data_IF_734743780831
#
_entry.id   IF_734743780831
#
_cell.length_a   1.000
_cell.length_b   1.000
_cell.length_c   1.000
_cell.angle_alpha   90.00
_cell.angle_beta   90.00
_cell.angle_gamma   90.00
#
_symmetry.space_group_name_H-M   'P 1'
#
loop_
_entity.id
_entity.type
_entity.pdbx_description
1 polymer ?
#
# COMPACT_ATOMS: atom_id res chain seq x y z
N UNK A 1 9.23 -25.65 77.98
CA UNK A 1 8.79 -26.77 79.17
C UNK A 1 7.19 -26.85 78.76
N UNK A 2 6.18 -27.76 78.49
CA UNK A 2 5.52 -28.54 78.74
C UNK A 2 4.36 -28.10 77.17
N UNK A 3 4.08 -28.91 76.73
CA UNK A 3 2.73 -30.11 76.78
C UNK A 3 1.72 -29.35 75.30
N UNK A 4 1.10 -30.04 74.95
CA UNK A 4 0.96 -31.53 73.83
C UNK A 4 -0.47 -31.91 74.27
N UNK A 5 -1.39 -32.30 73.16
CA UNK A 5 -2.01 -32.88 72.86
C UNK A 5 -3.13 -31.97 71.53
N UNK A 6 -2.90 -33.10 70.28
CA UNK A 6 -3.65 -34.25 69.51
C UNK A 6 -5.07 -34.54 69.79
N UNK A 7 -5.00 -34.64 68.26
CA UNK A 7 -6.15 -35.69 67.50
C UNK A 7 -7.87 -35.55 67.10
N UNK A 8 -8.17 -35.12 65.76
CA UNK A 8 -9.37 -35.93 65.73
C UNK A 8 -10.01 -34.52 64.25
N UNK A 9 -10.04 -35.29 62.78
CA UNK A 9 -10.10 -36.40 62.50
C UNK A 9 -11.35 -36.83 62.04
N UNK A 10 -11.85 -36.38 60.81
CA UNK A 10 -12.73 -36.60 59.56
C UNK A 10 -12.42 -36.43 58.33
N UNK A 11 -11.97 -37.11 57.40
CA UNK A 11 -12.06 -37.46 55.94
C UNK A 11 -13.19 -36.91 55.28
N UNK A 12 -12.88 -35.90 54.20
CA UNK A 12 -13.96 -36.17 53.19
C UNK A 12 -13.17 -35.49 51.79
N UNK A 13 -12.53 -36.35 51.03
CA UNK A 13 -11.86 -36.14 49.89
C UNK A 13 -12.66 -35.30 48.73
N UNK A 14 -12.41 -34.35 48.12
CA UNK A 14 -12.39 -34.04 46.93
C UNK A 14 -11.57 -33.39 46.10
N UNK A 15 -11.08 -34.11 45.05
CA UNK A 15 -9.91 -33.86 43.99
C UNK A 15 -10.43 -32.82 43.24
N UNK A 16 -9.69 -31.64 43.27
CA UNK A 16 -9.61 -31.26 41.93
C UNK A 16 -8.19 -30.33 41.67
N UNK A 17 -7.74 -31.03 40.86
CA UNK A 17 -6.06 -30.87 40.66
C UNK A 17 -6.91 -29.99 39.45
N UNK A 18 -6.34 -28.69 39.57
CA UNK A 18 -5.61 -27.94 38.35
C UNK A 18 -4.23 -27.26 38.27
N UNK A 19 -3.49 -27.74 37.81
CA UNK A 19 -2.17 -27.49 37.31
C UNK A 19 -1.90 -25.46 36.64
N UNK A 20 -1.72 -25.03 37.21
CA UNK A 20 -1.10 -23.84 36.17
C UNK A 20 -0.35 -24.28 35.37
N UNK A 21 -0.69 -24.15 34.14
CA UNK A 21 0.50 -24.13 33.61
C UNK A 21 0.87 -22.45 32.70
N UNK A 22 1.89 -21.87 32.98
CA UNK A 22 1.98 -20.33 32.59
C UNK A 22 2.51 -20.67 31.47
N UNK A 23 1.91 -20.63 30.16
CA UNK A 23 2.00 -20.16 29.06
C UNK A 23 2.64 -18.87 28.85
N UNK A 24 3.78 -18.40 28.65
CA UNK A 24 4.54 -17.03 28.70
C UNK A 24 3.89 -17.15 26.74
N UNK A 25 2.72 -16.84 26.36
CA UNK A 25 2.73 -16.29 25.03
C UNK A 25 3.14 -15.01 24.56
N UNK A 26 4.06 -14.73 24.34
CA UNK A 26 4.58 -14.06 23.24
C UNK A 26 3.89 -13.48 22.27
N UNK A 27 2.48 -12.90 22.06
CA UNK A 27 2.06 -12.61 21.05
C UNK A 27 3.09 -11.85 19.64
N UNK A 28 3.41 -12.47 19.21
CA UNK A 28 4.09 -11.76 17.95
C UNK A 28 3.07 -11.46 17.20
N UNK A 29 2.72 -10.15 17.23
CA UNK A 29 1.67 -10.03 16.35
C UNK A 29 2.40 -9.96 14.67
N UNK A 30 1.63 -10.01 13.79
CA UNK A 30 1.51 -10.53 12.41
C UNK A 30 2.12 -9.01 11.69
N UNK A 31 2.90 -8.64 11.36
CA UNK A 31 3.24 -7.88 10.63
C UNK A 31 2.77 -8.04 9.04
N UNK A 32 1.50 -7.17 8.96
CA UNK A 32 0.41 -7.59 7.78
C UNK A 32 2.04 -7.50 6.43
N UNK A 33 2.57 -8.64 5.97
CA UNK A 33 3.01 -8.05 4.79
C UNK A 33 2.39 -7.77 3.48
N UNK A 34 2.89 -6.97 2.98
CA UNK A 34 1.88 -6.62 1.27
C UNK A 34 2.54 -7.26 0.15
N UNK A 35 1.29 -8.23 -0.14
CA UNK A 35 1.54 -8.69 -1.40
C UNK A 35 1.08 -7.62 -2.82
N UNK A 36 2.90 -7.76 -3.39
CA UNK A 36 2.96 -6.96 -4.63
C UNK A 36 1.88 -7.85 -5.61
N UNK A 37 0.85 -7.20 -5.91
CA UNK A 37 -0.12 -7.73 -7.27
C UNK A 37 0.73 -6.35 -8.54
N UNK A 38 0.95 -7.60 -9.68
CA UNK A 38 0.34 -6.56 -10.91
C UNK A 38 -0.65 -5.86 -10.64
N UNK A 39 -0.87 -4.59 -10.82
CA UNK A 39 -2.08 -4.65 -11.29
C UNK A 39 -2.85 -4.09 -13.06
N UNK A 40 -4.31 -4.13 -12.32
CA UNK A 40 -4.79 -4.66 -13.91
C UNK A 40 -4.63 -3.68 -14.58
N UNK A 41 -4.34 -2.98 -15.63
CA UNK A 41 -4.68 -2.22 -16.95
C UNK A 41 -3.56 -2.47 -18.00
N UNK A 42 -2.52 -3.12 -18.08
CA UNK A 42 -1.98 -4.20 -19.46
C UNK A 42 -2.94 -5.49 -19.68
N UNK A 43 -3.54 -5.02 -21.10
CA UNK A 43 -4.35 -6.37 -21.58
C UNK A 43 -3.19 -7.03 -22.31
N UNK A 44 -3.30 -7.97 -20.55
CA UNK A 44 -2.39 -9.17 -20.88
C UNK A 44 -2.39 -10.12 -22.32
N UNK A 45 -1.77 -9.69 -23.29
CA UNK A 45 -1.55 -10.66 -24.57
C UNK A 45 -1.75 -12.36 -24.11
N UNK A 46 -2.86 -12.58 -24.02
CA UNK A 46 -3.22 -14.09 -23.96
C UNK A 46 -3.39 -14.80 -25.20
N UNK A 47 -1.74 -15.17 -25.42
CA UNK A 47 -1.56 -16.45 -26.28
C UNK A 47 -1.69 -17.82 -25.64
N UNK A 48 -2.92 -18.32 -25.93
CA UNK A 48 -2.72 -19.89 -25.34
C UNK A 48 -3.64 -20.74 -26.17
N UNK A 49 -3.64 -21.65 -26.24
CA UNK A 49 -4.08 -22.92 -27.28
C UNK A 49 -4.85 -23.28 -26.45
N UNK A 50 -6.44 -23.04 -26.75
CA UNK A 50 -7.46 -23.57 -25.59
C UNK A 50 -8.01 -24.77 -26.58
N UNK A 51 -7.88 -25.76 -25.26
CA UNK A 51 -8.33 -27.42 -25.78
C UNK A 51 -9.16 -27.88 -24.75
N UNK A 52 -10.76 -28.22 -25.01
CA UNK A 52 -11.75 -28.06 -24.28
C UNK A 52 -12.79 -29.05 -24.93
N UNK A 53 -13.87 -29.46 -23.96
CA UNK A 53 -15.01 -30.13 -24.47
C UNK A 53 -16.51 -29.50 -23.84
N UNK A 54 -17.26 -29.90 -24.55
CA UNK A 54 -18.48 -29.05 -24.45
C UNK A 54 -18.97 -29.01 -22.94
N UNK A 55 -19.66 -28.17 -22.36
CA UNK A 55 -20.86 -28.05 -21.43
C UNK A 55 -22.00 -28.45 -21.86
N UNK A 56 -22.92 -28.37 -20.98
CA UNK A 56 -24.44 -29.01 -20.79
C UNK A 56 -25.23 -27.46 -21.71
N UNK A 57 -24.71 -26.34 -21.57
CA UNK A 57 -25.03 -25.24 -22.25
C UNK A 57 -24.20 -25.06 -24.15
N UNK A 58 -23.11 -26.07 -24.32
CA UNK A 58 -22.42 -26.00 -25.27
C UNK A 58 -21.50 -24.70 -25.20
N UNK A 59 -20.64 -23.96 -24.04
CA UNK A 59 -20.07 -23.21 -24.09
C UNK A 59 -18.62 -23.79 -23.23
N UNK A 60 -17.56 -23.76 -24.17
CA UNK A 60 -16.48 -24.10 -23.27
C UNK A 60 -15.78 -22.86 -23.04
N UNK A 61 -15.76 -23.41 -21.35
CA UNK A 61 -14.82 -22.27 -20.53
C UNK A 61 -14.07 -22.97 -19.97
N UNK A 62 -12.95 -22.40 -20.90
CA UNK A 62 -11.53 -22.88 -19.59
C UNK A 62 -11.39 -22.11 -18.52
N UNK A 63 -11.21 -23.12 -17.11
CA UNK A 63 -10.27 -22.57 -16.25
C UNK A 63 -9.40 -20.99 -16.65
N UNK A 64 -9.48 -20.51 -15.24
CA UNK A 64 -8.76 -18.93 -15.32
C UNK A 64 -8.05 -18.49 -14.17
N UNK A 65 -7.24 -18.39 -14.52
CA UNK A 65 -6.36 -17.68 -13.14
C UNK A 65 -6.30 -16.18 -12.84
N UNK A 66 -7.03 -16.15 -11.68
CA UNK A 66 -7.56 -14.91 -11.01
C UNK A 66 -6.72 -14.08 -10.20
N UNK A 67 -6.12 -14.47 -9.62
CA UNK A 67 -4.86 -13.48 -9.16
C UNK A 67 -3.68 -14.43 -8.82
N UNK A 68 -2.74 -13.75 -9.22
CA UNK A 68 -1.23 -14.50 -8.63
C UNK A 68 -0.41 -13.27 -7.69
N UNK A 69 0.57 -13.98 -6.88
CA UNK A 69 1.21 -13.06 -6.21
C UNK A 69 2.32 -13.43 -5.11
N UNK A 70 3.42 -12.68 -4.58
CA UNK A 70 4.07 -13.59 -3.99
C UNK A 70 3.78 -13.16 -2.31
N UNK A 71 3.53 -14.42 -1.54
CA UNK A 71 3.15 -14.79 0.00
C UNK A 71 4.12 -14.76 0.70
N UNK A 72 5.26 -15.23 0.35
CA UNK A 72 6.75 -15.05 1.09
C UNK A 72 7.74 -14.82 -0.24
N UNK A 73 9.18 -14.50 0.70
CA UNK A 73 10.43 -14.87 -0.38
C UNK A 73 10.56 -15.74 -1.27
N UNK A 74 9.71 -16.90 -0.71
CA UNK A 74 10.36 -17.89 -1.81
C UNK A 74 8.64 -19.17 -1.65
N UNK A 75 7.40 -18.31 -2.12
CA UNK A 75 6.68 -18.94 -2.90
C UNK A 75 5.44 -17.80 -3.20
N UNK A 76 4.36 -18.14 -3.75
CA UNK A 76 3.53 -17.52 -4.68
C UNK A 76 2.03 -17.85 -4.48
N UNK A 77 1.30 -17.37 -4.38
CA UNK A 77 -0.33 -18.00 -4.31
C UNK A 77 -0.70 -17.70 -5.95
N UNK A 78 -1.62 -18.09 -6.23
CA UNK A 78 -2.27 -18.55 -7.09
C UNK A 78 -4.11 -18.92 -6.99
N UNK A 79 -4.97 -17.88 -7.55
CA UNK A 79 -5.96 -18.22 -7.13
C UNK A 79 -6.83 -18.54 -8.72
N UNK A 80 -8.00 -19.07 -8.68
CA UNK A 80 -8.12 -19.78 -9.73
C UNK A 80 -9.48 -19.78 -9.71
N UNK A 81 -10.29 -19.31 -11.29
CA UNK A 81 -11.98 -19.42 -10.95
C UNK A 81 -12.81 -20.36 -11.23
N UNK A 82 -12.51 -21.78 -10.91
CA UNK A 82 -13.00 -23.09 -10.19
C UNK A 82 -11.69 -24.18 -10.03
N UNK A 83 -12.28 -25.22 -9.19
CA UNK A 83 -11.20 -26.57 -8.89
C UNK A 83 -10.07 -26.75 -10.27
N UNK A 84 -8.97 -26.48 -10.00
CA UNK A 84 -7.91 -27.20 -11.05
C UNK A 84 -7.57 -28.04 -10.97
N UNK A 85 -6.23 -29.21 -11.66
CA UNK A 85 -4.86 -29.47 -11.42
C UNK A 85 -4.46 -28.14 -12.16
N UNK A 86 -2.99 -28.04 -12.23
CA UNK A 86 -1.60 -27.43 -12.42
C UNK A 86 -0.58 -28.58 -13.01
N UNK A 87 -0.12 -28.19 -14.09
CA UNK A 87 1.12 -28.88 -14.64
C UNK A 87 1.96 -27.88 -15.23
N UNK A 88 3.29 -28.32 -15.87
CA UNK A 88 4.50 -27.60 -16.81
C UNK A 88 4.69 -26.23 -15.88
N UNK A 89 4.83 -26.30 -14.75
CA UNK A 89 4.91 -25.22 -13.87
C UNK A 89 6.85 -24.82 -13.91
N UNK A 90 7.42 -23.22 -14.54
CA UNK A 90 8.30 -22.81 -14.98
C UNK A 90 7.76 -21.17 -13.85
N UNK A 91 9.16 -21.46 -13.26
CA UNK A 91 9.24 -19.96 -12.75
C UNK A 91 10.97 -19.33 -13.61
N UNK A 92 10.58 -17.89 -14.20
CA UNK A 92 11.51 -17.54 -14.47
C UNK A 92 11.97 -15.98 -13.46
N UNK A 93 13.40 -16.31 -13.22
CA UNK A 93 13.84 -15.32 -12.16
C UNK A 93 13.93 -13.80 -13.01
N UNK A 94 14.35 -13.01 -12.14
CA UNK A 94 14.53 -11.42 -12.50
C UNK A 94 16.03 -11.44 -13.65
N UNK A 95 16.98 -12.15 -13.65
CA UNK A 95 17.89 -12.43 -14.50
C UNK A 95 17.39 -13.04 -16.01
N UNK A 96 16.37 -13.74 -16.05
CA UNK A 96 15.50 -14.02 -16.93
C UNK A 96 16.03 -15.83 -17.09
N UNK A 97 16.70 -16.51 -15.75
CA UNK A 97 16.76 -17.67 -15.78
C UNK A 97 15.72 -18.73 -15.17
N UNK A 98 15.47 -19.61 -15.74
CA UNK A 98 13.98 -20.40 -16.06
C UNK A 98 14.52 -21.85 -15.08
N UNK A 99 13.45 -21.97 -14.21
CA UNK A 99 13.42 -23.28 -13.52
C UNK A 99 12.26 -23.56 -13.64
N UNK A 100 12.37 -25.36 -13.93
CA UNK A 100 11.24 -25.95 -13.42
C UNK A 100 10.87 -26.37 -12.03
N UNK A 101 9.37 -26.13 -11.93
CA UNK A 101 8.88 -26.36 -10.36
C UNK A 101 8.42 -27.63 -10.47
N UNK A 102 8.51 -28.65 -9.89
CA UNK A 102 8.33 -30.02 -9.46
C UNK A 102 6.51 -29.91 -8.70
N UNK A 103 5.50 -31.07 -8.93
CA UNK A 103 4.50 -31.58 -8.89
C UNK A 103 4.11 -31.02 -7.30
N UNK A 104 4.90 -31.64 -6.42
CA UNK A 104 4.93 -31.71 -4.88
C UNK A 104 5.37 -30.47 -4.17
N UNK A 105 5.70 -29.23 -5.26
CA UNK A 105 6.17 -28.27 -4.79
C UNK A 105 4.55 -27.17 -4.78
N UNK A 106 3.92 -27.81 -4.77
CA UNK A 106 2.20 -27.41 -5.37
C UNK A 106 1.39 -27.60 -4.02
N UNK A 107 0.71 -27.04 -3.02
CA UNK A 107 -0.34 -27.60 -2.40
C UNK A 107 -1.58 -26.69 -2.47
N UNK A 108 -2.56 -27.16 -2.79
CA UNK A 108 -3.94 -26.58 -2.51
C UNK A 108 -4.87 -26.43 -1.57
N UNK A 109 -4.74 -25.36 -1.06
CA UNK A 109 -6.31 -25.21 -0.10
C UNK A 109 -7.45 -26.43 -0.31
N UNK A 110 -8.23 -26.17 0.95
CA UNK A 110 -9.53 -26.88 1.03
C UNK A 110 -10.93 -26.60 -0.05
N UNK A 111 -10.54 -25.36 -0.80
CA UNK A 111 -11.13 -25.12 -1.27
C UNK A 111 -10.90 -25.71 -2.68
N UNK A 112 -9.49 -25.99 -3.14
CA UNK A 112 -9.22 -26.44 -4.56
C UNK A 112 -9.10 -25.28 -5.43
N UNK A 113 -9.34 -23.78 -4.68
CA UNK A 113 -9.13 -22.62 -5.75
C UNK A 113 -7.98 -21.03 -5.88
N UNK A 114 -7.12 -22.26 -4.35
CA UNK A 114 -5.93 -21.85 -3.95
C UNK A 114 -4.52 -22.64 -4.16
N UNK A 115 -3.33 -22.41 -4.96
CA UNK A 115 -2.44 -23.48 -5.32
C UNK A 115 -1.64 -22.35 -4.55
N UNK A 116 -0.46 -22.80 -3.30
CA UNK A 116 0.61 -21.84 -2.96
C UNK A 116 1.54 -23.02 -3.89
N UNK A 117 2.64 -22.83 -4.46
CA UNK A 117 3.77 -22.49 -4.85
C UNK A 117 5.27 -22.12 -4.32
N UNK A 118 5.71 -23.08 -4.20
CA UNK A 118 6.82 -22.51 -3.47
C UNK A 118 7.60 -22.60 -4.72
N UNK A 119 9.08 -21.31 -4.46
CA UNK A 119 10.04 -21.39 -5.40
C UNK A 119 11.02 -21.92 -5.14
N UNK A 120 11.84 -21.77 -5.97
CA UNK A 120 13.31 -22.88 -6.24
C UNK A 120 14.50 -21.79 -5.77
N UNK A 121 14.13 -20.48 -5.66
CA UNK A 121 14.98 -19.38 -5.28
C UNK A 121 13.73 -18.23 -4.70
N UNK A 122 15.01 -17.15 -3.49
CA UNK A 122 13.91 -16.55 -2.82
C UNK A 122 13.35 -15.44 -4.05
N UNK A 123 12.83 -14.46 -3.51
CA UNK A 123 12.56 -13.15 -4.69
C UNK A 123 13.20 -12.36 -3.88
N UNK A 124 13.40 -10.89 -4.76
CA UNK A 124 14.30 -9.69 -4.04
C UNK A 124 13.13 -8.72 -4.05
N UNK A 125 13.20 -8.03 -3.18
CA UNK A 125 12.13 -7.17 -3.29
C UNK A 125 12.11 -5.78 -4.56
N UNK A 126 10.34 -5.52 -4.74
CA UNK A 126 10.67 -4.58 -5.99
C UNK A 126 11.06 -5.60 -7.68
N UNK A 127 11.73 -6.66 -7.84
CA UNK A 127 12.02 -6.99 -8.63
C UNK A 127 10.79 -7.99 -9.23
N UNK A 128 10.72 -8.36 -10.67
CA UNK A 128 9.71 -8.92 -11.17
C UNK A 128 10.11 -10.22 -11.71
N UNK A 129 9.51 -11.02 -11.69
CA UNK A 129 9.32 -12.46 -11.76
C UNK A 129 8.09 -13.18 -12.84
N UNK A 130 8.04 -13.96 -13.13
CA UNK A 130 7.52 -14.72 -14.06
C UNK A 130 7.05 -16.10 -13.58
N UNK A 131 5.77 -16.47 -13.73
CA UNK A 131 5.12 -18.06 -13.60
C UNK A 131 4.69 -17.90 -14.81
N UNK A 132 5.05 -19.42 -15.12
CA UNK A 132 3.86 -20.33 -16.59
C UNK A 132 3.55 -21.28 -16.13
N UNK A 133 2.42 -21.99 -16.34
CA UNK A 133 1.51 -22.87 -15.91
C UNK A 133 0.82 -23.37 -17.01
N UNK A 134 0.41 -24.54 -17.24
CA UNK A 134 -0.63 -25.04 -17.64
C UNK A 134 -1.85 -25.41 -17.01
N UNK A 135 -3.13 -25.00 -16.83
CA UNK A 135 -3.86 -25.20 -16.03
C UNK A 135 -5.23 -26.20 -16.44
N UNK A 136 -5.79 -27.24 -16.04
CA UNK A 136 -6.87 -28.10 -16.47
C UNK A 136 -7.96 -28.36 -15.24
N UNK A 137 -9.40 -28.06 -15.70
CA UNK A 137 -10.38 -28.37 -14.68
C UNK A 137 -10.68 -30.05 -15.18
N UNK A 138 -11.51 -30.36 -13.85
CA UNK A 138 -12.54 -31.38 -14.29
C UNK A 138 -12.78 -31.74 -15.64
N UNK A 139 -13.82 -31.03 -16.30
CA UNK A 139 -14.47 -30.99 -17.27
C UNK A 139 -13.26 -31.48 -19.12
N UNK A 140 -11.98 -31.41 -18.54
CA UNK A 140 -11.04 -31.52 -19.45
C UNK A 140 -10.49 -30.14 -20.22
N UNK A 141 -10.87 -29.22 -19.86
CA UNK A 141 -10.50 -28.37 -20.71
C UNK A 141 -9.40 -27.87 -20.06
N UNK A 142 -8.55 -27.77 -20.94
CA UNK A 142 -6.73 -26.51 -20.11
C UNK A 142 -6.60 -25.41 -21.35
N UNK A 143 -5.74 -24.67 -20.34
CA UNK A 143 -5.00 -23.53 -20.68
C UNK A 143 -3.95 -22.97 -20.03
N UNK A 144 -3.30 -22.52 -20.91
CA UNK A 144 -1.22 -22.49 -20.58
C UNK A 144 -1.35 -20.84 -19.89
N UNK A 145 -1.07 -20.23 -19.24
CA UNK A 145 -0.85 -18.65 -18.52
C UNK A 145 0.35 -18.59 -18.44
N UNK A 146 0.97 -16.88 -18.42
CA UNK A 146 2.22 -16.68 -18.01
C UNK A 146 2.04 -15.57 -17.26
N UNK A 147 2.21 -15.48 -16.00
CA UNK A 147 1.61 -14.56 -15.72
C UNK A 147 2.80 -13.74 -14.48
N UNK A 148 3.22 -12.25 -14.54
CA UNK A 148 4.19 -11.99 -13.88
C UNK A 148 4.14 -11.66 -12.46
N UNK A 149 4.78 -11.51 -11.58
CA UNK A 149 4.57 -10.77 -10.20
C UNK A 149 6.14 -10.34 -9.71
N UNK A 150 5.34 -10.20 -8.71
CA UNK A 150 6.75 -9.03 -7.61
C UNK A 150 7.26 -9.82 -6.61
N UNK A 151 8.80 -9.43 -6.25
CA UNK A 151 8.99 -10.25 -4.99
C UNK A 151 8.34 -9.48 -3.97
N UNK A 152 8.72 -10.13 -2.97
CA UNK A 152 7.69 -10.08 -1.38
C UNK A 152 8.71 -9.23 -0.92
N UNK A 153 7.71 -8.19 -0.42
CA UNK A 153 8.09 -7.32 0.80
C UNK A 153 7.41 -7.67 1.99
N UNK A 154 8.53 -8.21 2.79
CA UNK A 154 8.10 -8.58 4.34
C UNK A 154 8.48 -7.74 5.13
N UNK A 155 8.94 -6.62 4.78
CA UNK A 155 8.55 -5.72 6.21
C UNK A 155 8.68 -4.29 4.84
N UNK A 156 7.06 -4.06 4.91
CA UNK A 156 6.46 -2.70 4.20
C UNK A 156 7.13 -1.75 5.32
N UNK A 157 7.48 -0.52 4.85
CA UNK A 157 7.28 0.63 5.52
C UNK A 157 5.93 1.23 6.05
N UNK A 158 5.71 1.61 7.29
CA UNK A 158 4.82 2.08 7.41
C UNK A 158 4.39 3.61 7.00
N UNK A 159 3.70 4.28 6.63
CA UNK A 159 3.71 5.51 5.88
C UNK A 159 2.47 6.38 6.40
N UNK A 160 1.69 7.72 6.49
CA UNK A 160 1.09 8.67 6.28
C UNK A 160 1.27 9.70 5.54
N UNK A 161 0.04 10.21 4.99
CA UNK A 161 0.36 11.63 4.47
C UNK A 161 0.71 12.36 5.25
N UNK A 162 1.53 13.47 5.35
CA UNK A 162 2.02 14.82 5.12
C UNK A 162 1.61 15.65 5.09
N UNK A 163 1.76 15.78 3.78
CA UNK A 163 1.60 17.28 2.77
C UNK A 163 1.13 17.34 1.50
N UNK A 164 -0.05 17.79 1.13
CA UNK A 164 -0.49 17.76 -0.69
C UNK A 164 -0.25 19.59 -1.27
N UNK A 165 0.92 20.13 -2.55
CA UNK A 165 0.71 20.88 -2.89
C UNK A 165 -0.26 20.35 -4.09
N UNK A 166 -1.22 21.46 -4.54
CA UNK A 166 -2.34 20.89 -5.47
C UNK A 166 -2.12 22.30 -7.08
N UNK A 167 -1.43 22.99 -6.47
CA UNK A 167 -1.25 24.39 -7.42
C UNK A 167 0.68 24.60 -8.26
N UNK A 168 0.86 24.37 -9.23
CA UNK A 168 1.94 24.54 -10.22
C UNK A 168 2.33 25.67 -10.61
N UNK A 169 3.29 25.83 -10.72
CA UNK A 169 4.01 27.11 -11.52
C UNK A 169 5.16 26.30 -11.98
N UNK A 170 5.13 27.35 -13.37
CA UNK A 170 6.24 26.82 -14.94
C UNK A 170 7.38 26.67 -13.85
N UNK A 171 8.32 27.47 -12.97
CA UNK A 171 9.22 27.39 -12.83
C UNK A 171 9.75 27.45 -11.14
N UNK A 172 8.53 27.29 -10.66
CA UNK A 172 8.80 27.66 -8.97
C UNK A 172 8.41 26.80 -8.13
N UNK A 173 7.14 26.00 -8.68
CA UNK A 173 6.28 24.99 -7.80
C UNK A 173 5.84 24.08 -8.51
N UNK A 174 5.94 22.71 -7.54
CA UNK A 174 5.79 21.07 -8.38
C UNK A 174 4.33 21.20 -7.42
N UNK A 175 3.48 20.29 -8.42
CA UNK A 175 2.10 19.94 -7.61
C UNK A 175 3.32 18.92 -6.74
N UNK A 176 2.91 18.08 -4.95
CA UNK A 176 3.50 17.12 -4.73
C UNK A 176 2.86 16.35 -3.42
N UNK A 177 2.90 15.21 -3.36
CA UNK A 177 2.09 14.53 -2.24
C UNK A 177 3.79 14.29 -1.47
N UNK A 178 3.50 14.63 -0.09
CA UNK A 178 4.58 14.26 0.84
C UNK A 178 3.82 13.58 2.04
N UNK A 179 4.28 12.67 2.47
CA UNK A 179 5.07 11.45 3.21
C UNK A 179 5.65 10.90 4.38
N UNK A 180 5.20 10.77 5.52
CA UNK A 180 6.17 10.50 6.91
C UNK A 180 5.94 9.03 7.18
N UNK A 181 7.02 8.51 7.29
CA UNK A 181 7.52 7.55 7.98
C UNK A 181 7.36 7.08 9.29
N UNK A 182 6.12 6.85 9.75
CA UNK A 182 5.72 6.46 11.28
C UNK A 182 6.89 4.59 11.08
N UNK A 183 7.22 3.96 10.54
CA UNK A 183 7.85 2.57 10.76
C UNK A 183 8.84 2.77 9.69
N UNK A 184 10.05 2.40 9.57
CA UNK A 184 11.16 2.63 8.02
C UNK A 184 10.70 0.86 7.79
N UNK A 185 11.09 0.74 6.72
CA UNK A 185 11.09 -0.62 5.67
C UNK A 185 11.25 -0.22 3.98
N UNK A 186 10.48 -0.87 3.57
CA UNK A 186 10.79 -1.00 2.04
C UNK A 186 9.36 -0.67 1.50
N UNK A 187 9.59 0.81 0.18
CA UNK A 187 8.16 0.99 0.27
C UNK A 187 7.44 0.24 -0.77
N UNK A 188 8.12 -0.17 -1.45
CA UNK A 188 7.41 -1.36 -2.78
C UNK A 188 6.18 -1.79 -2.33
N UNK A 189 5.26 -1.66 -3.28
CA UNK A 189 4.20 -2.52 -3.65
C UNK A 189 2.68 -1.53 -3.01
N UNK A 190 3.49 -0.49 -1.88
CA UNK A 190 2.32 0.90 -1.98
C UNK A 190 2.46 1.35 -3.13
N UNK A 191 0.96 2.22 -2.99
CA UNK A 191 0.60 2.67 -4.00
C UNK A 191 0.15 4.12 -3.27
N UNK A 192 -0.01 5.37 -4.62
CA UNK A 192 -0.64 6.92 -4.04
C UNK A 192 -1.48 7.11 -5.53
N UNK A 193 -2.84 7.13 -4.99
CA UNK A 193 -3.74 7.42 -5.96
C UNK A 193 -4.47 8.94 -5.37
N UNK A 194 -4.93 9.47 -6.70
CA UNK A 194 -5.52 10.52 -6.74
C UNK A 194 -7.12 10.43 -7.39
N UNK A 195 -8.65 10.60 -6.77
CA UNK A 195 -9.96 9.66 -7.04
C UNK A 195 -10.47 10.93 -8.13
N UNK A 196 -9.78 11.85 -8.46
CA UNK A 196 -10.29 12.94 -9.50
C UNK A 196 -10.35 12.66 -11.00
N UNK A 197 -8.80 12.40 -11.59
CA UNK A 197 -9.00 12.74 -12.72
C UNK A 197 -9.10 11.80 -13.50
N UNK A 198 -10.64 11.58 -14.14
CA UNK A 198 -11.55 11.44 -15.36
C UNK A 198 -11.04 11.10 -16.35
N UNK A 199 -10.52 9.72 -17.08
CA UNK A 199 -9.41 9.85 -18.23
C UNK A 199 -8.22 9.62 -18.03
N UNK A 200 -7.60 10.09 -16.95
CA UNK A 200 -6.10 9.83 -16.55
C UNK A 200 -5.67 8.23 -15.35
N UNK A 201 -6.89 7.47 -15.82
CA UNK A 201 -6.80 6.22 -15.02
C UNK A 201 -4.83 5.93 -15.27
N UNK A 202 -4.33 5.97 -16.77
CA UNK A 202 -3.36 5.27 -17.37
C UNK A 202 -2.12 5.61 -16.14
N UNK A 203 -2.46 7.13 -15.24
CA UNK A 203 -0.90 7.29 -14.87
C UNK A 203 -1.34 7.22 -13.25
N UNK A 204 -2.40 6.46 -13.14
CA UNK A 204 -2.58 6.05 -11.46
C UNK A 204 -3.14 4.80 -11.49
N UNK A 205 -2.82 4.10 -10.53
CA UNK A 205 -2.07 4.67 -9.09
C UNK A 205 -0.83 4.95 -9.26
N UNK A 206 0.09 5.46 -8.60
CA UNK A 206 1.55 5.51 -8.62
C UNK A 206 2.33 4.49 -7.29
N UNK A 207 2.97 3.85 -8.65
CA UNK A 207 3.44 2.35 -7.67
C UNK A 207 4.65 2.76 -7.37
N UNK A 208 5.19 3.02 -5.81
CA UNK A 208 6.35 3.14 -5.36
C UNK A 208 7.05 2.10 -5.40
N UNK A 209 8.86 2.58 -5.52
CA UNK A 209 9.53 1.69 -6.40
C UNK A 209 10.08 0.99 -4.67
N UNK A 210 10.89 0.09 -4.92
CA UNK A 210 11.95 -0.80 -4.33
C UNK A 210 12.96 0.26 -3.20
N UNK A 211 12.52 0.71 -2.41
CA UNK A 211 13.05 2.26 -1.78
C UNK A 211 13.35 1.66 -0.32
N UNK A 212 14.32 1.94 0.76
CA UNK A 212 14.51 1.08 2.22
C UNK A 212 14.21 2.63 2.64
N UNK A 213 13.11 3.07 3.22
CA UNK A 213 13.65 4.31 4.32
C UNK A 213 13.35 4.05 5.93
N UNK A 214 14.01 4.77 6.24
CA UNK A 214 14.27 4.85 7.95
C UNK A 214 12.86 5.66 8.64
N UNK A 215 12.33 4.67 9.69
CA UNK A 215 11.60 5.64 10.64
C UNK A 215 11.96 7.07 10.66
N UNK A 216 10.49 8.05 10.52
CA UNK A 216 11.07 9.58 10.49
C UNK A 216 11.42 9.97 9.41
N UNK A 217 12.02 9.53 8.22
CA UNK A 217 11.63 9.60 6.81
C UNK A 217 10.58 10.75 6.29
N UNK A 218 10.83 11.95 5.18
CA UNK A 218 10.10 12.21 4.99
C UNK A 218 10.24 11.91 3.18
N UNK A 219 9.17 11.57 2.75
CA UNK A 219 9.17 11.29 1.42
C UNK A 219 7.96 12.19 0.21
N UNK A 220 8.80 12.35 -0.62
CA UNK A 220 7.80 13.64 -0.97
C UNK A 220 7.59 13.31 -2.81
N UNK A 221 6.59 12.58 -3.08
CA UNK A 221 6.03 12.20 -5.04
C UNK A 221 5.97 13.52 -5.47
N UNK A 222 6.75 14.08 -6.51
CA UNK A 222 6.46 15.84 -6.86
C UNK A 222 6.34 14.63 -8.43
N UNK A 223 4.97 15.40 -8.09
CA UNK A 223 3.51 15.14 -9.03
C UNK A 223 4.01 15.09 -11.10
N UNK A 224 4.70 15.71 -11.23
CA UNK A 224 5.06 16.44 -12.51
C UNK A 224 6.68 16.19 -12.67
N UNK A 225 6.73 15.84 -13.88
CA UNK A 225 8.59 16.12 -14.67
C UNK A 225 7.96 15.59 -15.94
N UNK A 226 8.20 16.78 -16.85
CA UNK A 226 8.25 16.69 -18.47
C UNK A 226 9.23 16.02 -19.20
N UNK A 227 10.53 15.55 -17.91
CA UNK A 227 11.84 15.29 -18.68
C UNK A 227 13.00 16.31 -18.95
N UNK A 228 12.18 17.38 -18.91
CA UNK A 228 12.92 19.42 -18.50
C UNK A 228 13.26 19.91 -17.33
N UNK A 229 12.66 19.14 -16.61
CA UNK A 229 13.44 19.87 -15.26
C UNK A 229 14.95 19.30 -14.93
N UNK A 230 15.73 20.25 -15.32
CA UNK A 230 16.86 19.90 -14.53
C UNK A 230 16.84 19.41 -13.45
N UNK A 231 18.12 17.88 -12.86
CA UNK A 231 17.72 17.47 -11.79
C UNK A 231 16.65 16.55 -10.97
N UNK A 232 15.93 16.80 -11.81
CA UNK A 232 14.43 15.71 -11.35
C UNK A 232 15.08 14.22 -11.52
N UNK A 233 15.21 13.79 -10.71
CA UNK A 233 15.73 12.18 -10.48
C UNK A 233 14.76 11.13 -9.23
N UNK A 234 14.36 10.82 -9.54
CA UNK A 234 13.26 9.61 -8.41
C UNK A 234 14.69 9.20 -7.92
N UNK A 235 14.89 9.32 -6.77
CA UNK A 235 15.78 8.50 -6.07
C UNK A 235 15.67 7.57 -5.03
N UNK A 236 16.16 6.87 -5.94
CA UNK A 236 15.99 4.93 -5.35
C UNK A 236 17.61 4.49 -4.14
N UNK A 237 18.45 4.85 -4.57
CA UNK A 237 19.24 4.63 -3.74
C UNK A 237 20.12 5.84 -2.52
N UNK A 238 20.45 6.97 -3.44
CA UNK A 238 20.66 8.04 -3.00
C UNK A 238 19.85 9.01 -2.64
N UNK A 239 19.22 9.76 -1.16
CA UNK A 239 18.70 10.35 -0.81
C UNK A 239 18.94 11.61 -1.27
N UNK A 240 20.15 12.30 -1.98
CA UNK A 240 20.90 13.27 -2.20
C UNK A 240 21.17 13.75 -3.63
N UNK A 241 20.52 12.50 -4.52
CA UNK A 241 20.77 12.45 -6.18
C UNK A 241 19.60 13.33 -6.89
N UNK A 242 18.63 13.91 -6.38
CA UNK A 242 17.83 15.53 -6.91
C UNK A 242 18.14 16.80 -6.44
N UNK A 243 18.34 17.42 -7.43
CA UNK A 243 18.78 18.77 -7.50
C UNK A 243 18.34 19.47 -7.85
N UNK A 244 16.64 18.90 -8.42
CA UNK A 244 15.67 19.70 -8.32
C UNK A 244 15.03 21.19 -7.78
N UNK A 245 14.44 22.05 -8.21
CA UNK A 245 13.93 22.84 -7.13
C UNK A 245 12.38 22.10 -6.56
N UNK A 246 12.81 22.51 -5.26
CA UNK A 246 11.69 21.72 -4.27
C UNK A 246 12.25 20.47 -3.92
N UNK A 247 13.19 20.00 -4.38
CA UNK A 247 14.07 18.51 -3.99
C UNK A 247 14.78 18.75 -2.33
N UNK A 248 14.64 17.75 -1.67
CA UNK A 248 15.12 17.94 -0.04
C UNK A 248 16.47 17.11 0.06
N UNK A 249 17.54 17.35 0.48
CA UNK A 249 18.52 16.04 0.85
C UNK A 249 18.29 15.32 2.14
N UNK A 250 17.30 16.18 2.89
CA UNK A 250 16.79 15.08 4.20
C UNK A 250 15.43 13.94 4.11
N UNK A 251 15.08 14.44 2.51
CA UNK A 251 13.85 13.17 2.30
C UNK A 251 13.90 12.74 0.68
N UNK A 252 13.49 11.59 0.67
CA UNK A 252 13.47 10.65 -0.53
C UNK A 252 12.72 12.02 -1.66
N UNK A 253 13.39 12.24 -2.77
CA UNK A 253 12.28 12.96 -3.90
C UNK A 253 11.64 11.66 -4.79
N UNK A 254 10.71 11.57 -4.82
CA UNK A 254 10.48 10.69 -6.12
C UNK A 254 9.13 11.66 -7.06
N UNK A 255 9.71 11.72 -8.81
CA UNK A 255 8.90 12.00 -9.37
C UNK A 255 7.99 11.15 -10.77
N UNK A 256 6.91 11.60 -10.66
CA UNK A 256 6.08 11.06 -11.86
C UNK A 256 6.43 11.97 -13.14
N UNK A 257 6.50 11.09 -13.91
CA UNK A 257 6.86 11.28 -15.50
C UNK A 257 5.97 11.64 -16.35
N UNK A 258 5.49 12.93 -15.84
CA UNK A 258 4.06 13.73 -16.69
C UNK A 258 4.11 14.91 -16.67
N UNK A 259 3.84 15.53 -18.08
CA UNK A 259 2.94 17.15 -18.13
C UNK A 259 1.82 17.54 -17.35
N UNK A 260 1.15 16.64 -17.11
CA UNK A 260 -0.34 16.47 -16.15
C UNK A 260 -0.67 16.92 -15.41
N UNK A 261 -1.64 17.53 -15.00
CA UNK A 261 -2.42 18.06 -13.64
C UNK A 261 -2.58 16.93 -12.51
N UNK A 262 -2.24 16.24 -11.81
CA UNK A 262 -2.03 15.07 -11.25
C UNK A 262 -2.92 14.84 -9.56
N UNK A 263 -2.67 16.56 -9.25
CA UNK A 263 -3.69 16.95 -7.52
C UNK A 263 -3.98 18.18 -8.04
N UNK A 264 -5.17 17.90 -7.88
CA UNK A 264 -6.13 19.28 -7.85
C UNK A 264 -6.90 19.66 -6.95
N UNK A 265 -7.61 20.66 -6.37
CA UNK A 265 -8.25 21.32 -5.28
C UNK A 265 -9.56 20.59 -4.86
N UNK A 266 -9.80 19.92 -5.85
CA UNK A 266 -10.92 19.04 -5.45
C UNK A 266 -11.15 17.40 -5.25
N UNK A 267 -9.64 17.27 -4.91
CA UNK A 267 -9.31 15.65 -4.73
C UNK A 267 -9.14 14.83 -3.25
N UNK A 268 -9.31 13.53 -3.56
CA UNK A 268 -8.59 12.60 -2.12
C UNK A 268 -8.07 12.32 -3.18
N UNK A 269 -6.65 12.02 -2.24
CA UNK A 269 -5.59 11.83 -2.23
C UNK A 269 -5.26 10.31 -1.31
N UNK A 270 -5.41 9.50 -2.18
CA UNK A 270 -5.13 8.11 -1.06
C UNK A 270 -3.65 7.25 -0.99
N UNK A 271 -3.13 6.53 0.15
CA UNK A 271 -2.02 5.64 -0.14
C UNK A 271 -2.96 4.24 0.21
N UNK A 272 -2.71 3.30 -0.50
CA UNK A 272 -2.87 1.88 -0.15
C UNK A 272 -1.70 1.07 -0.22
N UNK A 273 -2.04 -0.27 0.17
CA UNK A 273 -1.11 -1.40 -0.03
C UNK A 273 -1.05 -1.88 -1.31
N UNK A 274 -0.52 -3.03 -1.78
CA UNK A 274 -0.60 -3.67 -3.01
C UNK A 274 -1.62 -4.92 -2.89
N UNK A 275 -2.86 -4.70 -1.63
CA UNK A 275 -4.34 -5.68 -2.08
C UNK A 275 -5.36 -4.60 -1.96
N UNK A 276 -4.83 -3.30 -2.29
CA UNK A 276 -5.98 -2.19 -2.00
C UNK A 276 -6.35 -1.78 -1.17
N UNK A 277 -6.19 -2.23 0.35
CA UNK A 277 -6.44 -2.06 1.31
C UNK A 277 -5.76 -0.12 1.82
N UNK A 278 -6.96 0.45 1.62
CA UNK A 278 -6.35 2.25 1.96
C UNK A 278 -5.97 2.10 3.80
N UNK A 279 -4.98 2.86 3.56
CA UNK A 279 -3.97 2.67 4.75
C UNK A 279 -4.07 4.38 5.43
N UNK A 280 -4.22 5.14 4.14
CA UNK A 280 -3.97 6.62 4.80
C UNK A 280 -4.86 7.54 3.41
N UNK A 281 -5.38 8.46 4.22
CA UNK A 281 -6.24 9.28 3.20
C UNK A 281 -6.30 10.90 3.45
N UNK A 282 -6.87 11.64 2.64
CA UNK A 282 -6.79 12.76 2.82
C UNK A 282 -8.36 13.28 1.82
N UNK A 283 -9.51 14.34 2.03
CA UNK A 283 -10.44 14.49 1.05
C UNK A 283 -10.36 15.98 1.29
N UNK A 284 -10.25 16.68 -0.10
CA UNK A 284 -10.04 17.80 -0.46
C UNK A 284 -10.86 18.37 -1.29
N UNK A 285 -11.70 20.25 -0.41
CA UNK A 285 -12.58 20.16 -1.78
C UNK A 285 -12.25 22.28 -1.24
N UNK A 286 -12.66 22.60 -2.46
CA UNK A 286 -12.72 24.55 -2.62
C UNK A 286 -14.99 23.92 -2.05
N UNK A 287 -14.71 25.07 -0.90
CA UNK A 287 -16.18 25.53 -0.08
C UNK A 287 -17.35 25.43 -1.69
N UNK A 288 -16.24 25.68 -2.52
CA UNK A 288 -17.89 26.44 -3.93
C UNK A 288 -18.35 25.04 -4.30
N UNK A 289 -17.27 23.68 -4.32
CA UNK A 289 -18.43 22.67 -5.09
C UNK A 289 -19.41 21.91 -4.30
N UNK A 290 -20.61 21.82 -5.51
CA UNK A 290 -21.52 21.98 -4.85
C UNK A 290 -21.50 20.28 -4.53
N UNK A 291 -21.06 19.32 -5.11
CA UNK A 291 -21.90 17.67 -5.00
C UNK A 291 -20.27 16.99 -5.68
N UNK A 292 -19.97 15.88 -4.94
CA UNK A 292 -19.17 14.67 -5.35
C UNK A 292 -19.25 14.29 -6.57
N UNK A 293 -18.69 13.63 -7.17
CA UNK A 293 -18.72 12.94 -8.61
C UNK A 293 -19.39 11.19 -7.86
N UNK A 294 -19.96 10.80 -8.93
CA UNK A 294 -20.39 9.40 -8.15
C UNK A 294 -18.56 8.35 -7.69
N UNK A 295 -17.36 8.55 -8.32
CA UNK A 295 -16.58 8.07 -8.23
C UNK A 295 -15.78 8.62 -6.48
N UNK A 296 -15.74 9.49 -6.96
CA UNK A 296 -15.38 10.21 -5.10
C UNK A 296 -16.28 10.35 -4.48
N UNK A 297 -17.20 9.59 -4.35
CA UNK A 297 -18.43 9.88 -3.30
C UNK A 297 -18.42 8.18 -2.78
N UNK A 298 -18.20 7.20 -3.61
CA UNK A 298 -18.31 6.01 -3.24
C UNK A 298 -16.62 6.06 -2.47
N UNK A 299 -16.09 6.50 -2.77
CA UNK A 299 -14.06 6.66 -2.35
C UNK A 299 -14.52 7.34 -0.59
N UNK A 300 -15.16 8.32 -0.71
CA UNK A 300 -15.31 9.56 0.64
C UNK A 300 -16.44 8.67 1.83
N UNK A 301 -17.11 7.29 1.50
CA UNK A 301 -17.76 6.75 1.82
C UNK A 301 -16.86 5.84 2.27
N UNK A 302 -16.06 4.79 1.69
CA UNK A 302 -15.40 4.30 2.27
C UNK A 302 -14.66 4.83 3.17
N UNK A 303 -13.60 5.20 2.77
CA UNK A 303 -12.64 6.51 4.12
C UNK A 303 -13.59 6.75 5.20
N UNK A 304 -14.70 6.99 5.12
CA UNK A 304 -15.36 7.49 6.40
C UNK A 304 -15.83 5.95 7.29
N UNK A 305 -16.61 5.15 6.36
CA UNK A 305 -16.96 3.13 6.84
C UNK A 305 -16.13 2.95 7.39
N UNK A 306 -14.49 2.54 7.43
CA UNK A 306 -13.50 2.27 7.52
C UNK A 306 -12.80 2.77 8.83
N UNK A 307 -13.04 4.22 8.81
CA UNK A 307 -12.95 4.67 10.02
C UNK A 307 -11.64 6.15 9.37
N UNK A 308 -11.08 5.75 8.59
CA UNK A 308 -9.42 7.06 8.32
C UNK A 308 -10.54 8.43 8.38
N UNK A 309 -10.95 8.50 7.69
CA UNK A 309 -11.64 10.08 7.99
C UNK A 309 -13.03 10.16 8.69
N UNK A 310 -13.26 10.70 9.86
CA UNK A 310 -13.98 11.17 10.76
C UNK A 310 -15.22 11.93 10.71
N UNK A 311 -14.26 13.46 9.86
CA UNK A 311 -15.53 14.58 9.89
C UNK A 311 -16.35 14.12 9.02
N UNK A 312 -17.07 13.42 8.31
CA UNK A 312 -18.10 13.36 7.37
C UNK A 312 -17.67 13.04 5.88
N UNK A 313 -18.75 12.97 5.42
CA UNK A 313 -18.55 12.88 3.98
C UNK A 313 -18.63 14.42 2.96
N UNK A 314 -19.87 14.73 3.44
CA UNK A 314 -20.28 16.37 2.85
C UNK A 314 -19.13 17.20 2.61
N UNK A 315 -19.51 17.87 1.57
CA UNK A 315 -18.52 19.26 1.05
C UNK A 315 -18.38 20.17 2.45
N UNK A 316 -19.43 20.28 3.26
CA UNK A 316 -18.89 21.24 4.59
C UNK A 316 -17.56 20.40 5.53
N UNK A 317 -17.29 18.94 5.33
CA UNK A 317 -16.83 18.30 6.18
C UNK A 317 -15.52 17.94 6.31
N UNK A 318 -14.71 18.35 4.88
CA UNK A 318 -13.67 18.54 3.99
C UNK A 318 -12.49 19.41 4.06
N UNK A 319 -11.50 18.98 4.10
CA UNK A 319 -10.22 20.34 4.05
C UNK A 319 -11.21 20.99 2.99
N UNK A 320 -11.12 22.20 2.96
CA UNK A 320 -11.18 23.45 2.26
C UNK A 320 -9.94 24.19 1.65
N UNK A 321 -9.33 24.11 0.34
CA UNK A 321 -8.90 23.94 -0.41
C UNK A 321 -9.21 26.07 -1.00
N UNK A 322 -9.75 26.58 -0.64
CA UNK A 322 -10.34 28.08 -1.59
C UNK A 322 -9.01 29.02 -1.39
N UNK A 323 -8.35 28.77 -0.11
CA UNK A 323 -6.88 29.65 0.13
C UNK A 323 -5.82 28.81 -0.27
N UNK A 324 -5.90 27.77 -1.15
CA UNK A 324 -4.70 27.18 -2.01
C UNK A 324 -4.02 28.02 -3.02
N UNK A 325 -2.77 28.72 -3.30
CA UNK A 325 -1.83 29.27 -4.14
C UNK A 325 -0.72 28.36 -4.42
N UNK A 326 -0.03 29.04 -5.19
CA UNK A 326 1.55 28.15 -5.98
C UNK A 326 2.43 28.11 -4.76
N UNK A 327 2.16 28.75 -3.66
CA UNK A 327 3.40 28.67 -2.62
C UNK A 327 2.53 28.29 -1.48
N UNK A 328 1.16 27.65 -1.87
CA UNK A 328 0.49 26.98 -0.05
C UNK A 328 0.40 25.46 -0.30
N UNK A 329 0.38 24.89 0.85
CA UNK A 329 0.38 23.53 1.27
C UNK A 329 -1.22 23.14 1.89
N UNK A 330 -1.77 22.15 2.10
CA UNK A 330 -2.55 21.59 2.72
C UNK A 330 -1.48 20.65 3.46
N UNK A 331 -1.29 21.06 4.96
CA UNK A 331 -0.54 20.12 5.91
C UNK A 331 -1.21 19.80 7.46
N UNK A 332 -0.88 18.83 7.34
CA UNK A 332 -1.21 17.53 8.32
C UNK A 332 -0.54 18.11 9.77
N UNK A 333 -1.23 18.63 10.65
CA UNK A 333 -0.92 19.12 12.11
C UNK A 333 -0.54 18.32 13.09
N UNK A 334 -0.77 16.91 13.11
CA UNK A 334 -0.78 15.79 14.07
C UNK A 334 0.50 14.79 13.47
N UNK A 335 0.99 15.65 12.46
CA UNK A 335 2.82 14.52 12.35
C UNK A 335 3.57 14.53 14.01
N UNK A 336 3.49 15.13 14.33
CA UNK A 336 4.75 15.09 15.99
C UNK A 336 4.31 14.58 16.73
N UNK A 337 3.05 14.41 16.83
CA UNK A 337 2.33 13.52 18.06
C UNK A 337 2.00 12.50 17.18
N UNK A 338 1.46 11.76 16.21
CA UNK A 338 1.76 10.55 15.70
C UNK A 338 3.33 9.91 15.76
N UNK A 339 4.14 10.65 15.55
CA UNK A 339 5.18 10.40 15.95
C UNK A 339 6.15 10.25 17.02
N UNK A 340 5.54 10.78 17.88
CA UNK A 340 5.69 10.24 19.31
C UNK A 340 4.67 9.10 19.95
N UNK A 341 4.12 8.63 19.32
CA UNK A 341 3.31 7.85 19.60
C UNK A 341 3.51 6.29 18.97
N UNK A 342 4.23 6.91 17.81
CA UNK A 342 4.59 5.67 16.66
C UNK A 342 5.68 5.50 16.06
N UNK A 343 6.39 6.31 16.32
CA UNK A 343 7.86 5.96 15.33
C UNK A 343 8.69 5.09 15.98
N UNK A 344 8.96 4.02 15.25
CA UNK A 344 9.80 2.99 15.26
C UNK A 344 9.12 1.77 15.18
N UNK A 345 7.70 1.83 16.14
CA UNK A 345 7.08 1.11 16.65
C UNK A 345 6.29 -0.41 15.65
N UNK A 346 6.86 -1.57 16.03
CA UNK A 346 5.77 -2.50 15.22
C UNK A 346 4.62 -2.91 15.22
N UNK A 347 3.45 -1.85 16.38
CA UNK A 347 2.53 -1.93 16.72
C UNK A 347 1.82 -0.18 16.58
N UNK A 348 1.71 -0.76 15.16
CA UNK A 348 0.96 1.01 14.77
C UNK A 348 -0.43 0.23 14.36
N UNK A 349 -1.53 1.00 14.52
CA UNK A 349 -2.78 0.29 14.23
C UNK A 349 -3.07 0.43 12.43
N UNK A 350 -3.55 -0.38 11.74
CA UNK A 350 -4.07 -0.46 10.51
C UNK A 350 -4.48 0.45 10.04
N UNK A 351 -4.81 1.24 10.65
CA UNK A 351 -5.50 2.48 10.01
C UNK A 351 -5.16 3.57 11.13
N UNK A 352 -4.78 4.90 10.99
CA UNK A 352 -4.98 5.77 11.99
C UNK A 352 -5.55 6.85 11.83
N UNK A 353 -6.68 7.27 12.53
CA UNK A 353 -7.74 8.04 12.15
C UNK A 353 -7.38 9.39 11.81
N UNK A 354 -8.06 10.67 10.80
CA UNK A 354 -7.67 11.75 10.80
C UNK A 354 -8.94 12.39 10.68
N UNK A 355 -8.90 13.71 10.83
CA UNK A 355 -9.75 14.80 10.92
C UNK A 355 -9.53 16.27 9.76
N UNK A 356 -10.26 16.72 9.74
CA UNK A 356 -10.59 18.13 8.75
C UNK A 356 -9.58 18.95 10.21
N UNK A 357 -9.70 18.64 11.25
CA UNK A 357 -9.31 19.60 12.20
C UNK A 357 -7.64 19.68 12.51
N UNK A 358 -7.06 18.02 11.74
CA UNK A 358 -5.76 17.86 11.70
C UNK A 358 -5.18 18.43 10.47
N UNK A 359 -5.51 19.11 9.71
CA UNK A 359 -5.06 19.70 8.65
C UNK A 359 -5.71 20.89 7.89
N UNK A 360 -4.66 21.92 7.90
CA UNK A 360 -4.41 23.49 7.73
C UNK A 360 -4.01 23.76 6.34
N UNK A 361 -4.76 24.88 5.96
CA UNK A 361 -3.81 25.69 4.39
C UNK A 361 -2.74 26.55 5.00
N UNK A 362 -1.70 26.24 4.87
CA UNK A 362 -0.41 26.90 4.85
C UNK A 362 0.63 27.30 3.87
N UNK A 363 1.52 28.21 4.01
CA UNK A 363 2.58 28.67 3.25
C UNK A 363 3.15 27.82 3.11
N UNK A 364 4.08 27.86 2.08
CA UNK A 364 5.04 27.00 1.65
C UNK A 364 6.52 27.95 2.48
N UNK A 365 7.28 27.31 2.26
CA UNK A 365 8.80 28.21 2.53
C UNK A 365 9.02 29.22 2.05
N UNK A 366 9.46 30.13 2.75
CA UNK A 366 9.74 31.57 2.12
C UNK A 366 11.02 32.15 3.11
N UNK A 367 11.69 33.05 2.44
CA UNK A 367 13.08 33.82 3.27
C UNK A 367 12.54 34.27 4.61
N UNK A 368 11.35 34.91 4.67
CA UNK A 368 10.32 35.50 5.43
C UNK A 368 9.70 34.27 6.87
N UNK A 369 9.04 33.45 6.59
CA UNK A 369 8.76 32.02 6.93
C UNK A 369 9.30 30.75 6.68
N UNK A 370 10.29 30.21 6.95
CA UNK A 370 11.30 29.25 6.91
C UNK A 370 10.18 28.10 6.87
N UNK A 371 9.56 28.28 7.24
CA UNK A 371 8.41 26.83 7.26
C UNK A 371 8.58 25.96 6.22
N UNK A 372 8.80 24.30 6.17
CA UNK A 372 9.92 23.73 5.59
C UNK A 372 8.92 22.83 5.01
N UNK A 373 8.79 23.02 3.19
CA UNK A 373 8.52 22.00 2.83
C UNK A 373 9.42 22.45 1.08
N UNK A 374 8.96 21.01 0.47
CA UNK A 374 8.66 19.57 1.25
C UNK A 374 10.51 19.10 2.02
N UNK A 375 10.03 18.06 2.52
CA UNK A 375 10.92 17.37 3.22
C UNK A 375 11.55 17.73 4.48
N UNK A 376 10.84 18.81 5.38
CA UNK A 376 10.87 18.74 6.78
C UNK A 376 9.43 18.80 7.18
N UNK A 377 9.60 19.36 8.62
CA UNK A 377 8.73 19.26 9.43
C UNK A 377 7.18 20.11 9.04
N UNK A 378 6.31 19.92 8.90
CA UNK A 378 5.01 20.65 8.34
C UNK A 378 4.56 22.33 8.73
N UNK A 379 4.53 23.10 8.66
CA UNK A 379 4.61 24.56 8.91
C UNK A 379 3.14 24.84 9.59
N UNK A 380 2.85 25.37 10.90
CA UNK A 380 1.89 25.20 11.76
C UNK A 380 1.57 26.85 11.03
N UNK A 381 1.75 27.71 10.39
CA UNK A 381 2.05 28.65 9.44
C UNK A 381 0.28 29.23 8.79
N UNK A 382 -1.04 29.28 9.44
CA UNK A 382 -2.08 29.30 8.29
C UNK A 382 -1.33 30.19 6.89
N UNK A 383 -1.97 29.96 5.77
CA UNK A 383 -2.21 30.78 4.28
C UNK A 383 -3.57 31.75 5.20
N UNK A 384 -2.88 33.31 5.43
CA UNK A 384 -3.81 34.22 5.60
C UNK A 384 -4.80 34.28 4.36
N UNK A 385 -5.71 35.04 4.43
CA UNK A 385 -6.31 35.56 3.36
C UNK A 385 -6.57 36.85 2.80
#
# INVERSE_FOLDING_TARGET
MKKGFVNGGIRAAIRFVASVALFSGAALMPVLPVSCKSSDDDELKIEGETTGSASEDGRITSPKVVACSAVSASAVQVSFSRKVSVEGITFTDADGSVFSIAGDSVSFDDSGLCARIALPVSTDVGSSYKLSMTVFDADGNSQSYEQEFYGYNAMPARLILSEVRTEYSKDKYCEFVELFALRGGNICGLTLDTATIDGKDSLFPFVFPSVNVSAGDYITVHMRNSGNVAGAVSEISDKTAAKAKDSSPTAWDLWVSTDDKLVGKNDIVLLEDGDSNILDGIIMSQSSKKEWSQKQRKICEELFSIGIWKSGIEISDVIHTDNTAQNSTVSRQNIAELSGLYLGKDDIPDFIPTRTEDWIVTKSADKKNPGATPGLPNSSVKAGN
#
